data_IF_655890277294
#
_entry.id   IF_655890277294
#
_cell.length_a   1.000
_cell.length_b   1.000
_cell.length_c   1.000
_cell.angle_alpha   90.00
_cell.angle_beta   90.00
_cell.angle_gamma   90.00
#
_symmetry.space_group_name_H-M   'P 1'
#
loop_
_entity.id
_entity.type
_entity.pdbx_description
1 polymer ?
#
# COMPACT_ATOMS: atom_id res chain seq x y z
N UNK A 1 -13.18 12.82 -1.69
CA UNK A 1 -12.78 13.73 -0.58
C UNK A 1 -11.49 14.30 -0.24
N UNK A 2 -10.98 15.31 0.35
CA UNK A 2 -9.86 15.30 0.66
C UNK A 2 -9.72 14.58 2.50
N UNK A 3 -8.75 14.09 3.27
CA UNK A 3 -8.73 13.76 4.63
C UNK A 3 -8.50 14.84 5.46
N UNK A 4 -7.83 16.08 5.12
CA UNK A 4 -7.15 16.96 5.39
C UNK A 4 -8.09 17.88 6.42
N UNK A 5 -9.20 18.07 6.02
CA UNK A 5 -10.17 18.52 7.30
C UNK A 5 -10.64 17.73 8.11
N UNK A 6 -11.06 16.77 8.21
CA UNK A 6 -11.13 15.92 9.55
C UNK A 6 -10.60 15.59 10.14
N UNK A 7 -9.02 15.29 9.65
CA UNK A 7 -7.74 15.30 9.99
C UNK A 7 -7.25 16.40 11.09
N UNK A 8 -7.29 17.75 10.79
CA UNK A 8 -7.14 18.79 11.72
C UNK A 8 -8.35 18.80 12.45
N UNK A 9 -9.82 18.65 12.19
CA UNK A 9 -10.41 18.83 13.31
C UNK A 9 -10.14 17.59 14.69
N UNK A 10 -10.07 16.24 14.28
CA UNK A 10 -9.96 15.07 14.61
C UNK A 10 -8.07 15.58 15.71
N UNK A 11 -7.44 16.28 15.37
CA UNK A 11 -6.18 16.26 15.91
C UNK A 11 -6.51 17.48 16.69
N UNK A 12 -7.00 18.64 16.76
CA UNK A 12 -7.28 19.82 17.22
C UNK A 12 -8.33 19.19 18.49
N UNK A 13 -9.37 18.44 17.95
CA UNK A 13 -10.57 17.77 19.41
C UNK A 13 -9.69 16.83 20.38
N UNK A 14 -8.60 16.22 20.19
CA UNK A 14 -7.88 15.12 21.09
C UNK A 14 -7.21 16.13 21.61
N UNK A 15 -6.04 16.66 21.29
CA UNK A 15 -5.30 17.26 21.72
C UNK A 15 -6.17 18.61 22.80
N UNK A 16 -7.18 19.46 22.51
CA UNK A 16 -8.27 20.17 23.38
C UNK A 16 -8.89 19.36 24.48
N UNK A 17 -9.33 18.00 24.25
CA UNK A 17 -9.81 17.01 24.81
C UNK A 17 -8.80 17.01 26.21
N UNK A 18 -7.59 16.95 25.94
CA UNK A 18 -6.27 16.38 26.78
C UNK A 18 -5.70 17.29 27.62
N UNK A 19 -6.43 18.93 27.05
CA UNK A 19 -5.89 20.35 27.43
C UNK A 19 -4.40 20.60 27.15
N UNK A 20 -3.76 19.47 25.69
CA UNK A 20 -2.72 20.21 25.38
C UNK A 20 -2.43 20.74 24.90
N UNK A 21 -1.42 21.67 24.70
CA UNK A 21 -1.06 22.70 23.73
C UNK A 21 -0.22 22.13 22.42
N UNK A 22 -0.27 23.00 21.70
CA UNK A 22 0.70 22.15 20.45
C UNK A 22 2.28 22.00 20.46
N UNK A 23 2.66 22.62 21.43
CA UNK A 23 4.01 22.22 21.46
C UNK A 23 4.27 20.80 22.32
N UNK A 24 2.95 20.52 23.21
CA UNK A 24 3.36 19.33 24.22
C UNK A 24 3.00 18.32 23.37
N UNK A 25 2.17 18.34 22.30
CA UNK A 25 2.23 17.25 21.05
C UNK A 25 3.27 17.51 20.00
N UNK A 26 4.32 18.45 20.31
CA UNK A 26 5.44 18.28 19.22
C UNK A 26 6.10 17.30 18.74
N UNK A 27 6.49 16.48 19.98
CA UNK A 27 7.01 15.22 20.49
C UNK A 27 8.29 15.23 19.54
N UNK A 28 8.46 14.65 17.93
CA UNK A 28 9.43 14.53 17.34
C UNK A 28 8.97 15.78 15.84
N UNK A 29 7.50 15.46 16.22
CA UNK A 29 7.05 16.53 15.07
C UNK A 29 7.61 18.06 15.29
N UNK A 30 7.59 19.08 14.79
CA UNK A 30 7.59 20.35 14.73
C UNK A 30 6.62 20.87 15.09
N UNK A 31 6.42 21.90 16.09
CA UNK A 31 4.90 22.61 16.91
C UNK A 31 4.52 23.19 15.60
N UNK A 32 5.56 23.65 14.92
CA UNK A 32 5.13 24.67 13.66
C UNK A 32 4.67 23.63 12.57
N UNK A 33 5.04 22.63 12.43
CA UNK A 33 4.59 21.81 11.64
C UNK A 33 3.09 20.76 11.96
N UNK A 34 2.63 20.91 13.21
CA UNK A 34 1.18 20.69 14.03
C UNK A 34 0.71 21.91 13.92
N UNK A 35 1.02 23.28 14.10
CA UNK A 35 0.15 24.32 13.67
C UNK A 35 0.11 24.31 12.25
N UNK A 36 0.43 23.98 10.95
CA UNK A 36 0.14 23.86 9.92
C UNK A 36 -0.82 22.51 9.56
N UNK A 37 -0.66 21.45 10.50
CA UNK A 37 -1.64 20.91 10.12
C UNK A 37 -3.06 20.94 10.89
N UNK A 38 -3.23 21.85 11.79
CA UNK A 38 -4.75 22.13 12.21
C UNK A 38 -5.04 23.29 11.53
N UNK A 39 -4.17 23.95 10.85
CA UNK A 39 -4.21 25.11 9.66
C UNK A 39 -4.80 24.52 8.40
N UNK A 40 -4.88 23.58 8.28
CA UNK A 40 -4.92 22.72 7.04
C UNK A 40 -4.10 23.37 5.58
N UNK A 41 -2.95 23.39 5.71
CA UNK A 41 -1.90 24.12 5.43
C UNK A 41 -1.22 22.85 4.60
N UNK A 42 -1.07 21.58 5.28
CA UNK A 42 -0.40 20.95 4.86
C UNK A 42 -1.06 19.48 5.49
N UNK A 43 -0.47 18.34 4.38
CA UNK A 43 -1.10 16.98 5.16
C UNK A 43 -0.17 16.32 5.88
N UNK A 44 -0.46 15.18 7.03
CA UNK A 44 0.38 14.29 7.63
C UNK A 44 0.70 13.12 6.99
N UNK A 45 1.76 12.98 7.07
CA UNK A 45 2.54 11.13 6.40
C UNK A 45 2.22 10.27 7.14
N UNK A 46 2.09 9.29 7.32
CA UNK A 46 1.27 8.02 7.79
C UNK A 46 2.43 7.98 9.45
N UNK A 47 3.74 8.29 9.22
CA UNK A 47 4.97 8.62 10.06
C UNK A 47 4.16 9.57 11.03
N UNK A 48 4.28 11.12 11.07
CA UNK A 48 3.60 12.05 11.45
C UNK A 48 2.29 11.47 12.49
N UNK A 49 1.47 11.18 11.33
CA UNK A 49 0.38 10.73 12.10
C UNK A 49 0.68 9.31 13.20
N UNK A 50 1.65 8.85 12.90
CA UNK A 50 1.81 7.52 14.19
C UNK A 50 2.31 8.33 15.75
N UNK A 51 3.89 8.98 15.33
CA UNK A 51 3.97 10.25 15.79
C UNK A 51 3.16 11.17 17.04
N UNK A 52 2.29 11.43 16.65
CA UNK A 52 1.10 12.92 17.37
C UNK A 52 0.17 11.53 17.80
N UNK A 53 -0.24 10.62 17.33
CA UNK A 53 -1.00 9.35 17.61
C UNK A 53 -0.23 8.95 19.17
N UNK A 54 0.56 8.71 19.25
CA UNK A 54 1.93 8.47 20.45
C UNK A 54 1.84 9.86 21.95
N UNK A 55 2.02 10.72 20.75
CA UNK A 55 2.43 12.05 22.00
C UNK A 55 0.94 12.36 22.66
N UNK A 56 -0.79 12.13 21.88
CA UNK A 56 -1.55 11.92 22.23
C UNK A 56 -2.14 10.76 22.90
N UNK A 57 -1.26 10.05 23.27
CA UNK A 57 -1.67 8.95 24.00
C UNK A 57 -2.36 8.11 23.70
N UNK A 58 -2.14 7.89 22.15
CA UNK A 58 -3.81 6.89 21.85
C UNK A 58 -2.69 5.70 20.31
N UNK A 59 -3.42 5.18 20.09
CA UNK A 59 -3.27 4.23 19.07
C UNK A 59 -3.57 4.61 17.50
N UNK A 60 -2.18 4.94 16.60
CA UNK A 60 -2.36 5.59 15.15
C UNK A 60 -4.18 5.32 14.63
N UNK A 61 -4.24 3.46 14.71
CA UNK A 61 -5.71 3.36 14.15
C UNK A 61 -6.41 3.52 15.16
N UNK A 62 -7.00 4.20 15.89
CA UNK A 62 -7.77 5.11 16.93
C UNK A 62 -8.30 6.43 16.53
N UNK A 63 -6.72 7.11 16.18
CA UNK A 63 -7.10 8.24 15.77
C UNK A 63 -7.59 8.22 13.92
N UNK A 64 -6.88 7.41 13.66
CA UNK A 64 -7.34 7.39 11.95
C UNK A 64 -8.64 7.05 12.07
N UNK A 65 -9.50 5.88 12.83
CA UNK A 65 -10.87 5.75 13.10
C UNK A 65 -11.66 6.95 13.47
N UNK A 66 -11.38 8.14 13.82
CA UNK A 66 -12.08 9.38 14.32
C UNK A 66 -12.20 9.95 12.92
N UNK A 67 -10.96 10.29 11.98
CA UNK A 67 -10.87 10.96 11.31
C UNK A 67 -11.73 10.71 10.11
N UNK A 68 -11.80 8.82 10.02
CA UNK A 68 -12.08 8.28 8.97
C UNK A 68 -14.15 8.66 9.19
N UNK A 69 -14.21 8.22 10.88
CA UNK A 69 -15.67 8.91 11.10
C UNK A 69 -16.20 9.82 11.14
N UNK A 70 -15.11 11.28 11.24
CA UNK A 70 -15.72 12.50 10.89
C UNK A 70 -15.80 12.69 9.39
N UNK A 71 -14.68 12.41 8.77
CA UNK A 71 -15.13 12.28 6.93
C UNK A 71 -16.56 11.84 6.73
N UNK A 72 -16.87 10.43 7.27
CA UNK A 72 -18.04 10.13 6.42
C UNK A 72 -19.34 10.34 7.67
N UNK A 73 -19.38 11.44 8.53
CA UNK A 73 -20.30 11.27 9.73
C UNK A 73 -21.07 10.16 10.56
N UNK A 74 -20.36 9.42 10.84
CA UNK A 74 -19.97 7.79 11.27
C UNK A 74 -20.17 8.17 12.77
N UNK A 75 -20.55 6.84 13.48
CA UNK A 75 -20.05 6.93 14.58
C UNK A 75 -18.40 6.42 14.89
N UNK A 76 -17.68 6.91 15.32
CA UNK A 76 -16.31 5.70 14.97
C UNK A 76 -16.56 4.42 15.64
N UNK A 77 -17.39 3.71 16.29
CA UNK A 77 -17.68 2.36 16.58
C UNK A 77 -18.22 1.57 15.51
N UNK A 78 -19.02 2.73 14.41
CA UNK A 78 -19.27 1.45 13.40
C UNK A 78 -18.24 1.53 12.13
N UNK A 79 -17.73 2.34 12.23
CA UNK A 79 -16.41 2.29 11.31
C UNK A 79 -15.54 1.22 11.56
N UNK A 80 -14.59 0.93 13.04
CA UNK A 80 -14.42 0.29 13.13
C UNK A 80 -14.81 -1.39 12.97
N UNK A 81 -15.97 -1.28 13.84
CA UNK A 81 -16.95 -2.89 12.58
C UNK A 81 -16.96 -2.89 11.42
N UNK A 82 -17.32 -1.97 10.40
CA UNK A 82 -17.24 -2.30 9.40
C UNK A 82 -16.04 -2.51 8.77
N UNK A 83 -14.67 -1.94 9.50
CA UNK A 83 -13.55 -1.84 8.97
C UNK A 83 -13.31 -3.70 9.15
N UNK A 84 -13.47 -4.01 10.33
CA UNK A 84 -13.52 -5.74 10.78
C UNK A 84 -14.02 -6.44 10.23
N UNK A 85 -15.30 -6.04 9.51
CA UNK A 85 -16.02 -7.49 8.54
C UNK A 85 -15.28 -7.35 7.59
N UNK A 86 -14.78 -5.98 6.91
CA UNK A 86 -13.85 -5.90 6.00
C UNK A 86 -12.79 -6.54 6.14
N UNK A 87 -11.93 -7.07 6.99
CA UNK A 87 -10.69 -7.69 7.18
C UNK A 87 -10.95 -9.13 6.82
N UNK A 88 -12.59 -9.51 8.17
CA UNK A 88 -13.03 -10.86 7.54
C UNK A 88 -13.14 -11.21 6.21
N UNK A 89 -13.71 -10.50 5.48
CA UNK A 89 -14.13 -10.84 3.80
C UNK A 89 -12.74 -11.03 3.27
N UNK A 90 -11.81 -10.48 3.18
CA UNK A 90 -10.35 -10.11 3.01
C UNK A 90 -9.87 -11.56 3.47
N UNK A 91 -10.27 -12.02 4.63
CA UNK A 91 -9.32 -13.26 5.27
C UNK A 91 -8.00 -12.70 5.41
N UNK A 92 -8.40 -11.44 6.19
CA UNK A 92 -6.75 -10.63 6.51
C UNK A 92 -6.92 -11.21 8.09
N UNK A 93 -7.77 -10.89 8.97
CA UNK A 93 -8.30 -10.48 10.24
C UNK A 93 -7.46 -10.82 11.00
N UNK A 94 -7.00 -12.67 10.80
CA UNK A 94 -6.15 -13.19 11.78
C UNK A 94 -4.84 -13.45 10.92
N UNK A 95 -4.33 -12.82 9.91
CA UNK A 95 -3.31 -12.73 8.96
C UNK A 95 -2.27 -11.87 9.59
N UNK A 96 -0.95 -12.77 9.98
CA UNK A 96 0.62 -11.86 10.04
C UNK A 96 0.80 -11.21 8.35
N UNK A 97 0.76 -9.54 8.34
CA UNK A 97 0.65 -9.02 7.38
C UNK A 97 2.53 -8.67 7.10
N UNK A 98 2.52 -8.83 5.46
CA UNK A 98 3.74 -8.64 5.06
C UNK A 98 4.60 -6.84 5.79
N UNK A 99 5.61 -7.31 6.31
CA UNK A 99 6.39 -5.66 6.68
C UNK A 99 7.20 -4.94 5.61
N UNK A 100 7.89 -5.43 4.64
CA UNK A 100 8.48 -5.12 3.54
C UNK A 100 7.24 -5.78 1.83
N UNK A 101 7.56 -4.66 0.74
CA UNK A 101 6.77 -5.15 -0.23
C UNK A 101 7.87 -6.24 -0.90
N UNK A 102 7.12 -7.40 -1.58
CA UNK A 102 7.45 -8.41 -2.42
C UNK A 102 8.50 -8.09 -3.57
N UNK A 103 9.62 -7.78 -3.78
CA UNK A 103 9.81 -7.63 -5.33
C UNK A 103 8.84 -8.54 -6.30
N UNK A 104 8.25 -7.41 -7.03
CA UNK A 104 6.94 -8.31 -7.79
C UNK A 104 7.76 -8.21 -9.16
N UNK A 105 8.69 -9.60 -10.07
CA UNK A 105 9.08 -9.24 -11.07
C UNK A 105 8.39 -8.68 -12.06
N UNK A 106 8.87 -7.63 -12.83
CA UNK A 106 8.48 -6.62 -13.71
C UNK A 106 7.37 -7.23 -15.01
N UNK A 107 6.07 -6.76 -15.37
CA UNK A 107 5.61 -7.58 -16.33
C UNK A 107 6.20 -7.62 -17.53
N UNK A 108 7.07 -7.10 -18.30
CA UNK A 108 7.63 -7.93 -18.80
C UNK A 108 8.39 -8.60 -19.25
N UNK A 109 9.27 -8.96 -17.79
CA UNK A 109 9.96 -10.32 -17.31
C UNK A 109 9.60 -11.64 -17.59
N UNK A 110 8.10 -11.04 -16.83
CA UNK A 110 7.09 -12.05 -16.71
C UNK A 110 6.93 -12.69 -18.00
N UNK A 111 6.43 -12.19 -18.94
CA UNK A 111 5.66 -12.09 -20.26
C UNK A 111 6.41 -12.85 -21.00
N UNK A 112 7.93 -12.49 -20.66
CA UNK A 112 9.31 -13.01 -21.78
C UNK A 112 9.55 -14.33 -21.28
N UNK A 113 9.04 -14.54 -20.17
CA UNK A 113 9.47 -15.76 -18.71
C UNK A 113 8.37 -17.19 -19.53
N UNK A 114 7.32 -16.67 -19.75
CA UNK A 114 6.01 -17.49 -19.88
C UNK A 114 6.10 -17.88 -21.21
N UNK A 115 6.52 -16.90 -22.34
CA UNK A 115 7.28 -17.32 -23.99
C UNK A 115 8.77 -18.32 -23.72
N UNK A 116 9.29 -18.43 -22.83
CA UNK A 116 10.63 -19.10 -23.01
C UNK A 116 10.38 -20.48 -22.43
N UNK A 117 9.03 -20.30 -21.62
CA UNK A 117 8.55 -21.50 -20.54
C UNK A 117 7.97 -22.64 -22.00
N UNK A 118 6.69 -22.16 -23.12
CA UNK A 118 6.65 -22.54 -24.21
C UNK A 118 7.48 -23.31 -25.08
N UNK A 119 8.43 -22.34 -25.20
CA UNK A 119 9.45 -22.41 -26.05
C UNK A 119 10.77 -23.22 -25.84
N UNK A 120 11.04 -23.49 -24.39
CA UNK A 120 11.64 -24.40 -23.97
C UNK A 120 10.73 -25.83 -23.78
N UNK A 121 9.12 -25.83 -23.87
CA UNK A 121 8.64 -27.01 -23.61
C UNK A 121 8.09 -27.65 -25.17
N UNK A 122 7.94 -26.93 -25.63
CA UNK A 122 8.12 -27.37 -27.52
C UNK A 122 9.71 -28.22 -27.87
N UNK A 123 10.64 -27.49 -27.39
CA UNK A 123 12.15 -28.08 -27.10
C UNK A 123 12.46 -29.29 -27.11
N UNK A 124 11.84 -29.25 -25.57
CA UNK A 124 12.33 -30.69 -25.02
C UNK A 124 11.44 -31.64 -25.85
N UNK A 125 10.41 -31.39 -26.51
CA UNK A 125 9.69 -32.36 -27.41
C UNK A 125 10.38 -32.43 -28.86
N UNK A 126 11.74 -32.35 -29.19
CA UNK A 126 12.15 -31.85 -30.13
C UNK A 126 11.85 -31.62 -31.36
N UNK A 127 11.07 -30.43 -30.48
CA UNK A 127 10.86 -29.10 -31.77
C UNK A 127 11.98 -28.55 -32.68
N UNK A 128 12.17 -28.08 -33.77
CA UNK A 128 13.11 -27.15 -34.20
C UNK A 128 12.36 -25.76 -34.06
N UNK A 129 13.57 -25.27 -34.56
CA UNK A 129 13.08 -23.22 -33.98
C UNK A 129 12.15 -22.77 -35.19
N UNK A 130 11.91 -22.97 -36.51
CA UNK A 130 11.12 -23.04 -37.04
C UNK A 130 9.43 -23.55 -37.03
N UNK A 131 9.92 -24.87 -36.18
CA UNK A 131 8.25 -25.53 -35.89
C UNK A 131 7.83 -24.92 -35.16
N UNK A 132 8.58 -24.45 -34.17
CA UNK A 132 8.33 -23.73 -32.82
C UNK A 132 7.55 -22.43 -33.21
N UNK A 133 8.19 -21.55 -34.36
CA UNK A 133 7.83 -20.41 -34.68
C UNK A 133 6.60 -20.14 -35.33
N UNK A 134 6.19 -21.60 -35.79
CA UNK A 134 4.66 -22.11 -36.33
C UNK A 134 4.02 -21.89 -35.36
N UNK A 135 4.12 -22.71 -34.37
CA UNK A 135 3.36 -23.70 -33.88
C UNK A 135 2.97 -22.22 -32.64
N UNK A 136 4.01 -21.56 -31.83
CA UNK A 136 3.21 -20.80 -30.98
C UNK A 136 2.93 -19.07 -31.52
N UNK A 137 3.13 -19.16 -32.54
CA UNK A 137 2.69 -17.70 -33.67
C UNK A 137 3.96 -16.73 -33.21
N UNK A 138 4.92 -16.99 -32.58
CA UNK A 138 5.96 -16.30 -32.51
C UNK A 138 7.01 -15.19 -33.55
N UNK A 139 7.74 -14.26 -33.13
CA UNK A 139 8.57 -13.91 -34.19
C UNK A 139 9.62 -14.88 -34.24
N UNK A 140 10.59 -15.05 -35.29
CA UNK A 140 11.54 -16.02 -35.75
C UNK A 140 13.02 -15.03 -34.36
N UNK A 141 12.91 -13.81 -34.30
CA UNK A 141 13.61 -13.14 -33.17
C UNK A 141 13.35 -13.31 -31.84
N UNK A 142 12.25 -13.43 -31.80
CA UNK A 142 11.66 -14.06 -30.58
C UNK A 142 11.86 -15.51 -30.07
N UNK A 143 11.51 -16.13 -30.76
CA UNK A 143 11.73 -17.61 -30.63
C UNK A 143 13.59 -18.03 -30.44
N UNK A 144 14.56 -17.17 -31.46
CA UNK A 144 15.54 -17.49 -31.07
C UNK A 144 16.19 -16.96 -30.26
N UNK A 145 16.34 -15.70 -29.71
CA UNK A 145 16.17 -15.12 -28.04
C UNK A 145 16.08 -16.07 -27.28
N UNK A 146 15.51 -16.56 -27.44
CA UNK A 146 14.48 -17.54 -25.86
C UNK A 146 14.98 -19.09 -26.25
N UNK A 147 15.53 -19.43 -26.98
CA UNK A 147 16.12 -20.31 -27.34
C UNK A 147 17.24 -21.05 -26.47
N UNK A 148 17.79 -20.24 -26.40
CA UNK A 148 18.89 -20.69 -25.23
C UNK A 148 19.52 -19.54 -24.15
N UNK A 149 18.41 -18.41 -23.93
CA UNK A 149 18.79 -17.29 -23.02
C UNK A 149 17.07 -17.37 -22.55
N UNK A 150 17.56 -17.59 -20.69
CA UNK A 150 16.78 -17.19 -19.83
C UNK A 150 16.19 -15.81 -19.34
N UNK A 151 15.12 -14.68 -19.98
CA UNK A 151 14.89 -13.71 -19.57
C UNK A 151 14.95 -13.66 -18.15
N UNK A 152 15.22 -11.83 -17.64
CA UNK A 152 15.75 -11.81 -16.72
C UNK A 152 16.58 -12.36 -15.78
N UNK A 153 17.69 -13.04 -16.06
CA UNK A 153 19.33 -13.17 -15.66
C UNK A 153 20.35 -11.91 -16.25
#
# INVERSE_FOLDING_TARGET
MSLRRPYAAVLQLLRNRQGLSQQEIAGKVAQSHVSQLETLKTTATVDVTNELASALNVKAITFFTLVIAANEQRAPRDVLLSALAELEALKLADEILPEQPRQLEPPRVAAAREKWLAIQALKSKGYSQSQVVLELGYSKATVWRLWSNEPGV
#
